data_IF_704446189753
#
_entry.id   IF_704446189753
#
_cell.length_a   1.000
_cell.length_b   1.000
_cell.length_c   1.000
_cell.angle_alpha   90.00
_cell.angle_beta   90.00
_cell.angle_gamma   90.00
#
_symmetry.space_group_name_H-M   'P 1'
#
loop_
_entity.id
_entity.type
_entity.pdbx_description
1 polymer ?
#
# COMPACT_ATOMS: atom_id res chain seq x y z
N UNK A 1 -13.03 -7.93 47.31
CA UNK A 1 -14.03 -7.81 46.24
C UNK A 1 -13.83 -8.47 45.17
N UNK A 2 -13.93 -10.23 44.12
CA UNK A 2 -14.40 -9.90 43.70
C UNK A 2 -14.80 -9.52 42.24
N UNK A 3 -14.23 -9.22 41.16
CA UNK A 3 -14.68 -8.77 40.05
C UNK A 3 -14.25 -9.59 38.73
N UNK A 4 -15.13 -10.65 37.98
CA UNK A 4 -14.54 -11.76 37.53
C UNK A 4 -13.91 -11.32 36.00
N UNK A 5 -12.85 -11.81 35.43
CA UNK A 5 -12.38 -11.26 34.12
C UNK A 5 -13.15 -12.65 33.15
N UNK A 6 -13.29 -12.40 32.06
CA UNK A 6 -14.02 -13.40 31.51
C UNK A 6 -12.40 -13.46 30.36
N UNK A 7 -11.91 -14.83 30.45
CA UNK A 7 -11.13 -15.41 30.26
C UNK A 7 -11.59 -15.40 28.83
N UNK A 8 -10.92 -14.95 27.75
CA UNK A 8 -11.06 -15.73 26.37
C UNK A 8 -9.74 -17.22 26.16
N UNK A 9 -9.83 -18.30 26.05
CA UNK A 9 -9.15 -18.57 25.71
C UNK A 9 -9.22 -18.71 24.17
N UNK A 10 -8.23 -18.20 23.86
CA UNK A 10 -7.82 -18.47 22.18
C UNK A 10 -7.30 -20.00 21.89
N UNK A 11 -7.87 -20.94 21.85
CA UNK A 11 -7.32 -22.43 21.03
C UNK A 11 -5.85 -21.93 19.96
N UNK A 12 -5.01 -22.71 20.18
CA UNK A 12 -4.07 -23.13 18.97
C UNK A 12 -4.57 -23.91 18.17
N UNK A 13 -4.64 -23.16 16.71
CA UNK A 13 -4.76 -23.97 15.55
C UNK A 13 -4.95 -23.37 14.22
N UNK A 14 -3.83 -23.57 13.88
CA UNK A 14 -3.55 -23.63 12.44
C UNK A 14 -4.74 -24.14 11.59
N UNK A 15 -5.67 -23.49 11.11
CA UNK A 15 -6.02 -23.78 9.61
C UNK A 15 -6.93 -22.72 9.37
N UNK A 16 -6.50 -22.23 7.91
CA UNK A 16 -7.38 -21.36 7.41
C UNK A 16 -8.35 -21.28 7.11
N UNK A 17 -9.49 -20.84 7.65
CA UNK A 17 -11.11 -21.15 7.29
C UNK A 17 -10.72 -21.68 6.03
N UNK A 18 -11.18 -22.45 5.07
CA UNK A 18 -11.42 -22.63 4.26
C UNK A 18 -13.16 -22.97 4.46
N UNK A 19 -13.87 -22.37 3.48
CA UNK A 19 -15.02 -22.50 3.86
C UNK A 19 -15.77 -23.20 2.84
N UNK A 20 -16.77 -23.93 3.52
CA UNK A 20 -17.51 -25.14 2.68
C UNK A 20 -17.43 -25.00 0.82
N UNK A 21 -17.50 -23.68 0.90
CA UNK A 21 -17.53 -23.64 -0.68
C UNK A 21 -16.25 -23.59 -1.90
N UNK A 22 -14.75 -23.79 -1.01
CA UNK A 22 -13.67 -23.22 -1.84
C UNK A 22 -13.38 -22.27 -2.64
N UNK A 23 -14.56 -20.75 -1.95
CA UNK A 23 -14.20 -19.53 -2.33
C UNK A 23 -13.34 -19.31 -1.81
N UNK A 24 -11.98 -18.79 -2.07
CA UNK A 24 -11.00 -17.95 -1.04
C UNK A 24 -11.77 -16.49 -1.16
N UNK A 25 -12.46 -16.31 0.19
CA UNK A 25 -12.83 -14.97 0.49
C UNK A 25 -11.65 -13.91 0.62
N UNK A 26 -11.59 -13.34 -0.58
CA UNK A 26 -10.60 -11.88 -0.63
C UNK A 26 -11.08 -11.27 0.90
N UNK A 27 -10.38 -11.22 1.76
CA UNK A 27 -11.17 -10.41 2.88
C UNK A 27 -10.43 -8.60 2.31
N UNK A 28 -11.64 -8.00 2.39
CA UNK A 28 -11.57 -6.49 1.36
C UNK A 28 -10.54 -6.07 2.68
N UNK A 29 -9.50 -4.87 2.26
CA UNK A 29 -8.60 -3.94 3.07
C UNK A 29 -9.21 -3.55 3.23
N UNK A 30 -9.10 -3.63 5.05
CA UNK A 30 -9.63 -2.26 6.41
C UNK A 30 -9.00 -1.19 6.12
N UNK A 31 -7.89 -1.23 5.29
CA UNK A 31 -6.94 0.21 5.40
C UNK A 31 -8.26 1.54 4.48
N UNK A 32 -8.82 1.94 5.40
CA UNK A 32 -10.10 2.92 4.69
C UNK A 32 -9.68 4.74 4.47
N UNK A 33 -8.38 5.21 4.13
CA UNK A 33 -7.58 6.14 3.75
C UNK A 33 -6.39 6.58 4.43
N UNK A 34 -5.73 7.24 4.13
CA UNK A 34 -4.40 7.71 4.87
C UNK A 34 -3.81 8.95 3.73
N UNK A 35 -3.14 9.63 4.72
CA UNK A 35 -2.18 10.88 3.92
C UNK A 35 -0.26 10.41 3.81
N UNK A 36 0.12 11.46 3.56
CA UNK A 36 1.73 11.37 3.29
C UNK A 36 1.67 13.04 3.43
N UNK A 37 2.36 13.54 4.64
CA UNK A 37 2.70 14.63 5.14
C UNK A 37 4.05 15.22 5.08
N UNK A 38 4.43 16.51 4.83
CA UNK A 38 5.89 16.77 5.30
C UNK A 38 6.18 17.03 6.66
N UNK A 39 7.10 17.20 7.59
CA UNK A 39 7.63 17.24 8.76
C UNK A 39 8.59 18.65 9.42
N UNK A 40 8.65 19.59 8.10
CA UNK A 40 9.41 20.32 8.27
C UNK A 40 9.66 21.75 9.46
N UNK A 41 10.78 21.15 10.22
CA UNK A 41 10.56 22.05 11.99
C UNK A 41 10.35 23.34 11.86
N UNK A 42 10.49 24.11 10.46
CA UNK A 42 10.26 25.21 10.07
C UNK A 42 8.89 26.34 10.21
N UNK A 43 8.04 24.70 10.19
CA UNK A 43 6.28 24.45 10.61
C UNK A 43 6.35 25.64 11.84
N UNK A 44 7.01 24.69 12.95
CA UNK A 44 7.02 25.87 14.35
C UNK A 44 7.77 26.26 14.66
N UNK A 45 9.10 26.12 14.58
CA UNK A 45 10.59 27.62 14.53
C UNK A 45 9.82 28.66 14.07
N UNK A 46 9.06 28.65 12.80
CA UNK A 46 8.95 29.71 11.72
C UNK A 46 10.10 31.00 11.90
N UNK A 47 11.29 30.92 11.25
CA UNK A 47 11.95 31.58 11.32
C UNK A 47 11.82 33.07 9.86
N UNK A 48 12.51 33.99 9.89
CA UNK A 48 12.30 34.80 9.01
C UNK A 48 12.08 34.83 7.46
N UNK A 49 13.03 33.75 7.02
CA UNK A 49 12.90 33.45 6.09
C UNK A 49 12.47 32.29 5.25
N UNK A 50 11.41 31.84 6.21
CA UNK A 50 10.33 31.13 6.05
C UNK A 50 8.81 31.75 5.01
N UNK A 51 8.40 31.61 4.14
CA UNK A 51 7.60 32.01 3.50
C UNK A 51 6.03 32.04 4.38
N UNK A 52 5.68 33.02 5.66
CA UNK A 52 4.50 32.89 6.35
C UNK A 52 3.03 32.26 5.41
N UNK A 53 2.69 32.66 4.53
CA UNK A 53 1.56 32.22 3.38
C UNK A 53 1.60 30.82 2.82
N UNK A 54 3.12 30.16 2.64
CA UNK A 54 3.08 29.17 2.00
C UNK A 54 2.47 28.24 3.50
N UNK A 55 3.60 28.25 4.27
CA UNK A 55 3.31 27.18 5.62
C UNK A 55 1.74 27.82 5.62
N UNK A 56 1.16 28.82 5.89
CA UNK A 56 -0.08 28.85 6.50
C UNK A 56 -1.24 27.56 5.20
N UNK A 57 -0.92 27.46 3.66
CA UNK A 57 -1.78 26.78 3.06
C UNK A 57 -1.52 25.44 3.15
N UNK A 58 0.36 24.84 3.38
CA UNK A 58 0.62 23.81 3.79
C UNK A 58 -0.69 23.55 5.10
N UNK A 59 -0.58 24.25 6.20
CA UNK A 59 -1.10 23.69 7.39
C UNK A 59 -2.83 23.61 6.93
N UNK A 60 -3.20 24.50 6.14
CA UNK A 60 -4.95 24.27 6.02
C UNK A 60 -5.19 23.66 5.41
N UNK A 61 -4.28 23.26 4.23
CA UNK A 61 -4.15 21.89 3.55
C UNK A 61 -4.19 20.29 4.43
N UNK A 62 -3.47 20.62 5.50
CA UNK A 62 -3.33 19.20 6.24
C UNK A 62 -4.73 19.02 7.34
N UNK A 63 -5.13 20.09 7.57
CA UNK A 63 -6.24 20.27 8.49
C UNK A 63 -7.75 19.58 7.87
N UNK A 64 -7.82 20.16 6.48
CA UNK A 64 -8.93 20.07 5.60
C UNK A 64 -8.77 17.96 5.74
N UNK A 65 -7.14 17.77 4.89
CA UNK A 65 -7.54 16.39 4.90
C UNK A 65 -7.03 15.75 6.56
N UNK A 66 -7.22 16.46 7.54
CA UNK A 66 -7.03 15.05 8.80
C UNK A 66 -8.75 15.48 9.61
N UNK A 67 -9.74 16.65 9.42
CA UNK A 67 -10.81 16.35 9.09
C UNK A 67 -11.73 15.50 8.15
N UNK A 68 -11.28 15.45 6.93
CA UNK A 68 -12.19 13.99 5.80
C UNK A 68 -11.40 12.86 6.43
N UNK A 69 -10.58 12.66 6.63
CA UNK A 69 -9.90 11.02 7.33
C UNK A 69 -10.87 11.18 8.42
N UNK A 70 -10.33 11.71 9.82
CA UNK A 70 -11.66 11.67 10.59
C UNK A 70 -12.72 11.71 10.32
N UNK A 71 -13.98 12.01 9.62
CA UNK A 71 -15.19 11.58 8.88
C UNK A 71 -15.33 10.26 8.22
N UNK A 72 -14.08 9.42 8.26
CA UNK A 72 -14.21 7.61 8.53
C UNK A 72 -14.33 6.96 9.09
N UNK A 73 -14.18 7.44 10.44
CA UNK A 73 -14.70 7.12 11.60
C UNK A 73 -13.79 5.75 11.99
N UNK A 74 -12.25 5.90 11.50
CA UNK A 74 -11.46 4.94 11.52
C UNK A 74 -11.31 4.52 13.09
N UNK A 75 -10.70 3.01 13.66
CA UNK A 75 -11.02 2.65 14.71
C UNK A 75 -9.15 2.83 14.82
N UNK A 76 -7.84 2.56 14.04
CA UNK A 76 -6.96 3.53 14.10
C UNK A 76 -6.16 3.78 12.95
N UNK A 77 -5.08 4.78 13.81
CA UNK A 77 -4.64 5.64 13.22
C UNK A 77 -2.76 4.67 13.23
N UNK A 78 -1.81 4.54 12.34
CA UNK A 78 -0.64 4.46 12.08
C UNK A 78 0.16 5.35 11.42
N UNK A 79 1.18 5.75 11.96
CA UNK A 79 2.23 6.79 11.27
C UNK A 79 3.23 6.19 11.06
N UNK A 80 4.01 6.22 10.00
CA UNK A 80 4.86 5.52 9.47
C UNK A 80 5.98 6.65 9.17
N UNK A 81 7.16 7.25 9.94
CA UNK A 81 8.23 8.31 10.59
C UNK A 81 9.89 8.30 10.38
N UNK A 82 10.44 8.69 10.16
CA UNK A 82 11.80 8.26 10.48
C UNK A 82 12.20 9.16 11.86
N UNK A 83 13.11 8.54 12.57
CA UNK A 83 13.79 9.36 13.58
C UNK A 83 14.69 10.38 13.30
N UNK A 84 14.94 11.91 13.97
CA UNK A 84 15.88 12.39 13.20
C UNK A 84 17.61 12.31 14.00
N UNK A 85 17.64 11.02 14.76
CA UNK A 85 18.80 10.70 14.97
C UNK A 85 18.97 10.97 16.69
N UNK A 86 17.48 11.05 17.40
CA UNK A 86 16.94 11.45 19.03
C UNK A 86 17.42 10.51 19.66
N UNK A 87 16.57 9.21 18.98
CA UNK A 87 15.92 7.97 19.96
C UNK A 87 16.78 7.16 18.81
N UNK A 88 17.28 6.83 17.80
CA UNK A 88 17.56 5.64 17.04
C UNK A 88 18.86 6.16 15.97
N UNK A 89 20.24 5.64 16.91
CA UNK A 89 21.66 6.17 16.30
C UNK A 89 22.46 5.51 16.26
N UNK A 90 24.11 5.67 16.65
CA UNK A 90 25.15 4.94 16.82
C UNK A 90 25.17 3.58 17.38
N UNK A 91 24.11 3.82 18.84
CA UNK A 91 23.95 3.06 19.74
C UNK A 91 22.86 2.02 19.09
N UNK A 92 21.94 1.90 18.35
CA UNK A 92 20.98 0.87 17.69
C UNK A 92 20.39 1.86 16.83
N UNK A 93 20.12 0.83 15.45
CA UNK A 93 19.59 2.02 14.49
C UNK A 93 18.79 1.04 13.91
N UNK A 94 17.72 -0.07 13.84
CA UNK A 94 16.96 -0.71 13.70
C UNK A 94 16.18 -0.29 12.27
N UNK A 95 15.91 -0.99 11.18
CA UNK A 95 15.30 -0.44 9.89
C UNK A 95 14.09 0.00 10.27
N UNK A 96 13.59 -0.90 11.35
CA UNK A 96 11.92 -0.47 11.70
C UNK A 96 11.69 -0.78 12.85
N UNK A 97 11.15 -0.26 13.78
CA UNK A 97 10.69 -0.30 15.39
C UNK A 97 9.11 0.29 15.51
N UNK A 98 8.65 -0.27 16.48
CA UNK A 98 7.04 -0.63 16.16
C UNK A 98 6.98 0.33 17.84
N UNK A 99 6.29 1.46 18.42
CA UNK A 99 5.86 1.81 19.69
C UNK A 99 4.73 1.37 20.02
N UNK A 100 5.31 0.62 20.96
CA UNK A 100 3.87 -0.40 22.03
C UNK A 100 3.73 -0.30 23.08
N UNK A 101 4.62 1.03 23.60
CA UNK A 101 4.18 1.64 24.92
C UNK A 101 2.70 2.24 25.18
N UNK A 102 2.29 2.52 26.07
CA UNK A 102 0.84 3.25 26.35
C UNK A 102 0.84 4.59 26.00
N UNK A 103 1.93 5.24 25.65
CA UNK A 103 1.75 6.43 25.89
C UNK A 103 3.13 6.89 24.76
N UNK A 104 3.15 7.73 23.88
CA UNK A 104 4.14 8.26 22.79
C UNK A 104 4.15 9.90 23.20
N UNK A 105 4.93 10.23 23.85
CA UNK A 105 5.12 11.38 24.37
C UNK A 105 6.54 12.10 24.20
N UNK A 106 6.69 13.41 23.67
CA UNK A 106 7.79 14.40 22.90
C UNK A 106 7.40 15.67 23.10
N UNK A 107 8.78 16.46 22.50
CA UNK A 107 8.61 18.12 23.14
C UNK A 107 9.68 18.50 21.13
N UNK A 108 8.91 19.66 20.64
CA UNK A 108 9.90 20.37 20.09
C UNK A 108 9.20 21.58 20.02
N UNK A 109 10.34 22.62 20.08
CA UNK A 109 10.18 24.22 19.92
C UNK A 109 8.99 24.74 20.77
N UNK A 110 9.52 24.26 22.46
CA UNK A 110 8.52 24.41 23.48
C UNK A 110 7.39 23.93 23.03
N UNK A 111 6.46 22.95 22.10
CA UNK A 111 5.78 22.23 22.13
C UNK A 111 5.25 21.22 22.82
N UNK A 112 4.74 20.67 23.65
CA UNK A 112 4.55 18.98 23.78
C UNK A 112 3.83 18.61 23.15
N UNK A 113 4.49 16.90 22.74
CA UNK A 113 3.49 16.33 21.92
C UNK A 113 2.79 14.99 22.78
N UNK A 114 1.87 14.71 22.85
CA UNK A 114 1.09 13.27 23.96
C UNK A 114 0.13 12.69 22.87
N UNK A 115 0.09 11.56 23.08
CA UNK A 115 -0.33 10.59 22.12
C UNK A 115 -0.71 9.59 22.94
N UNK A 116 -1.84 8.50 23.36
CA UNK A 116 -1.95 7.28 23.72
C UNK A 116 -1.38 6.64 22.39
N UNK A 117 -0.72 5.14 22.47
CA UNK A 117 -1.10 4.31 22.11
C UNK A 117 -1.50 2.87 22.23
N UNK A 118 -2.42 2.62 21.50
CA UNK A 118 -2.87 1.29 21.94
C UNK A 118 -1.98 -0.21 22.21
N UNK A 119 -1.40 -0.16 23.19
CA UNK A 119 -0.22 -0.89 23.32
C UNK A 119 -0.66 -2.53 23.16
N UNK A 120 -2.06 -3.27 23.21
CA UNK A 120 -2.20 -4.36 23.31
C UNK A 120 -2.37 -4.58 21.55
N UNK A 121 -2.88 -3.53 20.60
CA UNK A 121 -3.20 -3.97 19.15
C UNK A 121 -1.45 -3.91 18.43
N UNK A 122 -0.60 -3.12 19.27
CA UNK A 122 0.80 -2.74 18.93
C UNK A 122 1.61 -4.37 18.58
N UNK A 123 1.31 -4.80 19.90
CA UNK A 123 2.39 -5.62 20.48
C UNK A 123 1.81 -6.81 19.20
N UNK A 124 -0.29 -7.21 19.23
CA UNK A 124 -0.29 -7.93 18.05
C UNK A 124 0.45 -7.70 16.49
N UNK A 125 0.66 -6.41 16.17
CA UNK A 125 0.76 -5.89 15.14
C UNK A 125 2.66 -6.85 15.33
N UNK A 126 3.53 -6.37 16.22
CA UNK A 126 4.54 -7.04 16.04
C UNK A 126 4.58 -8.51 16.28
N UNK A 127 3.98 -9.12 16.58
CA UNK A 127 4.03 -10.84 16.60
C UNK A 127 3.27 -10.79 15.59
N UNK A 128 2.37 -10.68 14.58
CA UNK A 128 1.54 -11.22 13.27
C UNK A 128 2.87 -10.67 12.18
N UNK A 129 4.13 -9.69 12.27
CA UNK A 129 4.80 -9.53 11.52
C UNK A 129 5.94 -9.89 11.50
N UNK A 130 6.59 -10.93 12.86
CA UNK A 130 7.21 -11.73 12.71
C UNK A 130 6.52 -12.67 12.07
N UNK A 131 5.70 -13.40 11.78
CA UNK A 131 4.75 -14.40 10.69
C UNK A 131 5.09 -14.19 9.60
N UNK A 132 4.99 -13.07 9.47
CA UNK A 132 5.31 -12.51 7.73
C UNK A 132 6.72 -12.09 7.93
N UNK A 133 7.57 -12.97 8.46
CA UNK A 133 9.29 -12.86 8.11
C UNK A 133 9.30 -11.34 7.91
N UNK A 134 8.85 -10.58 8.85
CA UNK A 134 9.51 -9.24 9.16
C UNK A 134 9.44 -9.04 10.76
N UNK A 135 10.45 -8.45 10.90
CA UNK A 135 11.58 -8.72 12.51
C UNK A 135 11.98 -6.99 13.01
N UNK A 136 10.98 -6.77 13.30
CA UNK A 136 10.41 -4.86 13.92
C UNK A 136 11.16 -4.81 15.21
N UNK A 137 12.37 -4.67 14.95
CA UNK A 137 12.43 -3.55 16.53
C UNK A 137 11.34 -3.55 17.26
N UNK A 138 10.50 -3.11 18.59
CA UNK A 138 9.63 -2.36 19.37
C UNK A 138 10.53 -1.81 20.60
N UNK A 139 9.52 -0.51 20.86
CA UNK A 139 10.20 -0.01 22.06
C UNK A 139 8.88 0.36 22.75
N UNK A 140 8.84 0.77 23.82
CA UNK A 140 8.23 1.35 24.97
C UNK A 140 8.21 3.05 25.67
N UNK A 141 9.31 3.25 25.14
CA UNK A 141 10.04 4.65 25.71
C UNK A 141 10.75 5.74 24.42
N UNK A 142 10.37 5.12 23.72
CA UNK A 142 11.08 6.74 22.74
C UNK A 142 9.72 7.15 22.52
N UNK A 143 10.74 8.61 22.53
CA UNK A 143 10.22 9.56 22.51
C UNK A 143 9.79 10.07 20.77
N UNK A 144 8.77 11.08 21.00
CA UNK A 144 8.29 11.15 19.17
C UNK A 144 8.83 12.72 19.64
N UNK A 145 9.96 12.75 18.27
CA UNK A 145 10.47 13.90 17.28
C UNK A 145 9.49 14.99 16.75
N UNK A 146 9.88 15.68 15.96
CA UNK A 146 8.65 17.01 15.25
C UNK A 146 8.52 15.90 14.06
N UNK A 147 8.90 15.38 13.61
CA UNK A 147 8.41 14.34 12.31
C UNK A 147 7.04 13.57 12.80
N UNK A 148 6.93 13.16 13.88
CA UNK A 148 5.37 13.06 14.23
C UNK A 148 4.60 13.87 14.76
N UNK A 149 5.26 14.25 15.77
CA UNK A 149 4.46 15.75 15.99
C UNK A 149 3.80 16.86 15.56
N UNK A 150 4.63 17.18 14.28
CA UNK A 150 4.19 18.38 13.19
C UNK A 150 2.98 17.68 12.56
N UNK A 151 2.82 16.55 11.90
CA UNK A 151 1.65 15.92 10.95
C UNK A 151 0.38 15.73 12.06
N UNK A 152 0.59 15.04 13.04
CA UNK A 152 -0.62 14.85 13.44
C UNK A 152 -0.99 16.19 14.50
N UNK A 153 -0.14 17.43 14.62
CA UNK A 153 -0.57 18.27 14.92
C UNK A 153 -1.66 19.29 14.24
N UNK A 154 -1.36 19.10 12.97
CA UNK A 154 -1.40 19.77 11.86
C UNK A 154 -2.69 19.17 11.12
N UNK A 155 -3.09 17.87 11.63
CA UNK A 155 -4.29 16.93 11.66
C UNK A 155 -4.89 17.43 11.90
N UNK A 156 -4.60 17.96 13.30
CA UNK A 156 -5.82 17.89 14.39
C UNK A 156 -6.16 16.91 15.31
N UNK A 157 -4.88 15.63 14.67
CA UNK A 157 -5.58 14.18 15.12
C UNK A 157 -5.22 14.48 16.66
N UNK A 158 -6.28 13.99 17.89
CA UNK A 158 -6.09 13.79 19.16
C UNK A 158 -6.51 12.36 19.85
N UNK A 159 -6.65 11.74 18.55
CA UNK A 159 -7.23 10.43 19.09
C UNK A 159 -5.37 9.52 19.41
N UNK A 160 -5.88 8.35 19.53
CA UNK A 160 -4.34 7.18 19.88
C UNK A 160 -3.76 7.15 19.11
N UNK A 161 -2.87 6.83 18.25
CA UNK A 161 -2.22 6.58 17.28
C UNK A 161 -0.87 5.19 17.12
N UNK A 162 -0.60 4.78 16.58
CA UNK A 162 0.52 3.80 16.35
C UNK A 162 2.35 4.26 15.73
N UNK A 163 3.10 5.13 16.10
CA UNK A 163 4.21 5.41 15.75
C UNK A 163 4.70 3.88 15.28
N UNK A 164 5.33 4.09 13.85
CA UNK A 164 6.56 3.30 13.50
C UNK A 164 7.61 3.77 12.79
N UNK A 165 8.57 3.78 13.21
CA UNK A 165 9.89 4.65 13.19
C UNK A 165 10.07 3.57 11.76
N UNK A 166 10.87 4.33 10.32
CA UNK A 166 11.75 3.75 9.71
C UNK A 166 13.02 4.42 9.85
N UNK A 167 13.93 3.92 9.84
CA UNK A 167 15.56 4.59 9.58
C UNK A 167 15.18 4.72 8.00
N UNK A 168 15.34 6.24 8.21
CA UNK A 168 15.47 6.74 6.62
C UNK A 168 16.91 7.92 6.69
N UNK A 169 17.94 7.73 7.57
CA UNK A 169 18.63 8.68 7.58
C UNK A 169 20.16 7.93 7.72
N UNK A 170 20.19 7.05 8.46
CA UNK A 170 21.61 6.14 8.90
C UNK A 170 21.29 4.78 8.19
N UNK A 171 22.99 5.08 7.09
CA UNK A 171 22.85 3.89 6.05
C UNK A 171 23.54 2.77 7.89
N UNK A 172 23.72 1.48 7.09
CA UNK A 172 22.45 0.98 5.94
C UNK A 172 20.94 0.71 6.11
N UNK A 173 19.99 1.55 5.32
CA UNK A 173 18.94 2.10 4.98
C UNK A 173 18.10 0.81 4.84
N UNK A 174 16.90 0.39 4.92
CA UNK A 174 16.27 -0.33 4.08
C UNK A 174 15.88 0.00 3.12
N UNK A 175 15.65 -0.93 2.12
CA UNK A 175 15.65 -0.59 0.54
C UNK A 175 13.97 -0.08 0.17
N UNK A 176 13.67 0.72 -0.47
CA UNK A 176 12.77 1.09 -1.09
C UNK A 176 11.46 0.10 -1.20
N UNK A 177 12.01 -1.44 -1.81
CA UNK A 177 11.00 -2.64 -2.22
C UNK A 177 10.78 -3.74 -0.55
N UNK A 178 11.79 -3.13 0.57
CA UNK A 178 11.85 -3.68 1.84
C UNK A 178 10.41 -3.15 2.54
N UNK A 179 10.50 -1.68 2.41
CA UNK A 179 9.80 -0.66 3.10
C UNK A 179 8.18 -0.71 2.26
N UNK A 180 8.15 -0.50 1.18
CA UNK A 180 7.05 -1.54 0.37
C UNK A 180 6.15 -2.37 1.01
N UNK A 181 7.15 -3.39 1.19
CA UNK A 181 6.79 -4.52 1.30
C UNK A 181 6.38 -5.13 3.27
N UNK A 182 6.99 -3.92 4.00
CA UNK A 182 6.84 -3.94 5.37
C UNK A 182 5.19 -2.84 5.81
N UNK A 183 4.64 -1.71 4.75
CA UNK A 183 4.12 -1.32 4.60
C UNK A 183 2.38 -2.43 4.40
N UNK A 184 2.75 -3.62 3.23
CA UNK A 184 1.87 -4.58 2.82
C UNK A 184 1.56 -5.50 3.83
N UNK A 185 2.88 -5.73 4.95
CA UNK A 185 2.83 -6.87 6.09
C UNK A 185 1.41 -6.19 7.10
N UNK A 186 2.13 -4.89 7.12
CA UNK A 186 1.03 -4.20 8.17
C UNK A 186 -0.27 -3.70 7.82
N UNK A 187 -0.51 -3.68 6.44
CA UNK A 187 -2.28 -3.93 5.82
C UNK A 187 -2.72 -4.82 5.72
N UNK A 188 -1.93 -6.51 5.68
CA UNK A 188 -2.46 -7.52 6.09
C UNK A 188 -3.05 -7.72 7.51
N UNK A 189 -2.04 -7.40 8.04
CA UNK A 189 -2.18 -7.49 10.04
C UNK A 189 -3.16 -7.06 10.15
N UNK A 190 -3.86 -5.19 9.81
CA UNK A 190 -4.85 -4.53 10.43
C UNK A 190 -6.36 -5.41 9.75
N UNK A 191 -5.97 -5.50 8.45
CA UNK A 191 -7.41 -6.27 7.95
C UNK A 191 -7.59 -7.75 8.38
N UNK A 192 -6.81 -8.64 8.92
CA UNK A 192 -7.31 -9.60 9.56
C UNK A 192 -7.88 -9.55 11.19
N UNK A 193 -7.23 -8.11 11.79
CA UNK A 193 -7.70 -8.08 13.10
C UNK A 193 -9.04 -7.03 12.61
N UNK A 194 -9.42 -6.84 11.15
CA UNK A 194 -10.82 -6.36 11.17
C UNK A 194 -10.85 -4.73 11.41
N UNK A 195 -9.67 -3.93 11.17
CA UNK A 195 -9.90 -2.76 12.40
C UNK A 195 -9.56 -1.65 11.12
N UNK A 196 -11.15 -1.11 10.85
CA UNK A 196 -10.89 0.51 9.86
C UNK A 196 -9.60 1.28 9.97
N UNK A 197 -8.60 1.45 9.64
CA UNK A 197 -6.90 1.97 9.68
C UNK A 197 -6.94 3.09 8.97
N UNK A 198 -6.32 3.94 9.55
CA UNK A 198 -5.88 5.17 8.22
C UNK A 198 -4.48 5.03 8.55
N UNK A 199 -3.64 5.15 7.91
CA UNK A 199 -1.97 5.16 7.54
C UNK A 199 -1.93 6.53 6.70
N UNK A 200 -0.80 7.09 8.08
CA UNK A 200 -0.33 7.86 7.55
C UNK A 200 1.35 7.89 6.99
N UNK A 201 2.01 8.64 6.39
CA UNK A 201 3.35 8.49 6.28
C UNK A 201 3.85 10.32 6.60
N UNK A 202 4.79 10.59 7.55
CA UNK A 202 5.80 11.39 7.42
C UNK A 202 7.02 12.01 6.79
N UNK A 203 7.09 12.47 6.39
CA UNK A 203 8.42 13.02 5.74
C UNK A 203 8.22 13.88 4.12
N UNK A 204 9.58 14.45 4.08
CA UNK A 204 9.53 15.50 3.28
C UNK A 204 9.60 15.26 1.42
N UNK A 205 9.81 16.16 0.47
CA UNK A 205 10.24 15.74 -1.01
C UNK A 205 11.76 16.15 -0.53
N UNK A 206 12.75 16.27 -1.44
CA UNK A 206 13.87 16.82 -1.60
C UNK A 206 14.28 17.87 -1.07
N UNK A 207 15.42 17.92 -0.20
CA UNK A 207 16.10 18.46 1.33
C UNK A 207 17.20 17.61 1.13
N UNK A 208 18.07 19.10 1.50
CA UNK A 208 19.21 18.60 2.07
C UNK A 208 19.83 19.32 3.32
N UNK A 209 19.34 18.61 4.36
CA UNK A 209 19.79 19.40 6.07
C UNK A 209 21.65 19.13 5.85
N UNK A 210 21.78 19.87 6.48
CA UNK A 210 23.21 20.32 7.39
C UNK A 210 24.44 19.85 5.79
N UNK A 211 24.23 20.16 4.35
CA UNK A 211 24.70 20.11 3.21
C UNK A 211 24.97 21.57 2.71
N UNK A 212 25.90 21.25 1.64
CA UNK A 212 25.99 22.49 0.56
C UNK A 212 24.78 23.08 -0.41
N UNK A 213 24.28 22.02 -0.26
CA UNK A 213 22.83 21.73 -1.35
C UNK A 213 21.72 21.99 -1.13
N UNK A 214 22.01 22.62 0.65
CA UNK A 214 20.46 23.23 1.63
C UNK A 214 19.63 23.96 0.89
N UNK A 215 19.86 24.71 0.22
CA UNK A 215 19.36 25.63 -0.78
C UNK A 215 18.50 25.52 -1.70
N UNK A 216 19.09 24.17 -2.39
CA UNK A 216 18.69 23.92 -3.76
C UNK A 216 18.37 22.41 -3.84
N UNK A 217 17.15 22.07 -3.57
CA UNK A 217 16.19 21.27 -3.49
C UNK A 217 15.85 20.96 -5.25
N UNK A 218 15.66 19.33 -5.40
CA UNK A 218 15.69 18.82 -6.59
C UNK A 218 14.14 18.69 -6.92
N UNK A 219 13.76 20.20 -7.12
CA UNK A 219 12.18 19.93 -7.29
C UNK A 219 11.52 19.74 -8.43
N UNK A 220 12.26 19.28 -9.89
CA UNK A 220 12.37 18.93 -11.19
C UNK A 220 11.70 17.12 -10.82
N UNK A 221 13.04 16.80 -10.17
CA UNK A 221 12.66 15.20 -10.16
C UNK A 221 11.57 15.01 -8.98
N UNK A 222 11.25 15.45 -8.05
CA UNK A 222 10.16 15.65 -6.95
C UNK A 222 8.70 15.42 -7.83
N UNK A 223 8.39 16.97 -8.84
CA UNK A 223 7.42 16.61 -9.61
C UNK A 223 7.51 15.45 -10.49
N UNK A 224 8.07 14.98 -11.14
CA UNK A 224 8.13 13.64 -11.77
C UNK A 224 7.52 12.64 -10.64
N UNK A 225 8.12 12.41 -9.59
CA UNK A 225 7.91 11.58 -9.09
C UNK A 225 6.42 11.56 -8.67
N UNK A 226 6.14 12.96 -8.10
CA UNK A 226 4.65 13.15 -7.74
C UNK A 226 3.56 12.69 -9.17
N UNK A 227 4.02 13.28 -9.83
CA UNK A 227 2.89 12.95 -10.94
C UNK A 227 2.60 10.97 -11.24
N UNK A 228 3.87 10.46 -10.90
CA UNK A 228 3.78 8.91 -10.90
C UNK A 228 2.61 8.90 -9.79
N UNK A 229 2.75 9.25 -8.73
CA UNK A 229 2.02 9.09 -7.37
C UNK A 229 0.20 9.64 -7.61
N UNK A 230 0.39 10.59 -8.15
CA UNK A 230 -1.10 10.97 -8.77
C UNK A 230 -1.70 10.38 -9.50
N UNK A 231 -1.41 9.63 -10.20
CA UNK A 231 -1.84 8.80 -10.96
C UNK A 231 -2.27 7.28 -10.04
N UNK A 232 -1.93 7.77 -9.16
CA UNK A 232 -2.35 6.05 -8.41
C UNK A 232 -1.04 4.94 -8.37
N UNK A 233 0.07 4.90 -9.19
CA UNK A 233 1.13 4.13 -9.16
C UNK A 233 1.89 4.50 -8.04
N UNK A 234 1.57 4.07 -6.79
CA UNK A 234 2.55 3.86 -5.78
C UNK A 234 3.40 3.35 -5.55
N UNK A 235 3.21 1.72 -6.35
CA UNK A 235 4.26 1.15 -6.50
C UNK A 235 5.33 1.70 -6.93
N UNK A 236 5.71 2.65 -7.78
CA UNK A 236 6.68 3.54 -8.98
C UNK A 236 7.91 3.60 -7.50
N UNK A 237 7.53 3.75 -6.33
CA UNK A 237 8.66 4.41 -5.44
C UNK A 237 9.87 3.03 -5.04
N UNK A 238 9.47 1.94 -5.31
CA UNK A 238 10.37 0.73 -5.40
C UNK A 238 10.94 0.72 -6.68
N UNK A 239 10.88 1.94 -7.50
CA UNK A 239 12.24 1.72 -8.47
C UNK A 239 12.66 3.06 -8.20
N UNK A 240 13.33 3.41 -7.22
CA UNK A 240 14.53 4.42 -6.75
C UNK A 240 15.23 3.82 -5.73
N UNK A 241 16.61 3.55 -6.00
CA UNK A 241 17.69 3.12 -5.64
C UNK A 241 18.27 4.25 -4.54
N UNK A 242 18.95 3.80 -3.27
CA UNK A 242 20.10 4.40 -2.57
C UNK A 242 20.54 5.38 -3.03
N UNK A 243 21.24 5.26 -3.88
CA UNK A 243 21.92 6.14 -4.64
C UNK A 243 21.04 7.24 -5.16
N UNK A 244 20.39 7.30 -5.47
CA UNK A 244 19.49 7.92 -6.40
C UNK A 244 18.47 8.93 -5.28
N UNK A 245 17.92 8.20 -4.14
CA UNK A 245 17.18 9.19 -2.99
C UNK A 245 18.27 9.80 -2.25
N UNK A 246 19.84 9.65 -2.24
CA UNK A 246 20.94 10.39 -1.84
C UNK A 246 20.93 11.56 -2.37
N UNK A 247 21.02 11.32 -3.73
CA UNK A 247 21.59 12.65 -5.13
C UNK A 247 20.77 13.45 -4.98
N UNK A 248 19.39 12.87 -4.45
CA UNK A 248 18.23 14.05 -4.95
C UNK A 248 17.21 14.48 -3.56
N UNK A 249 18.17 14.06 -2.43
CA UNK A 249 17.66 14.58 -1.21
C UNK A 249 16.78 13.95 -0.77
N UNK A 250 15.87 13.05 -1.73
CA UNK A 250 14.59 12.48 -0.76
C UNK A 250 15.18 10.84 -0.40
N UNK A 251 15.51 10.87 0.78
CA UNK A 251 15.72 9.73 1.88
C UNK A 251 14.63 9.35 2.67
N UNK A 252 13.80 10.27 2.76
CA UNK A 252 12.62 10.06 3.91
C UNK A 252 11.77 9.81 2.74
N UNK A 253 11.35 9.27 1.83
CA UNK A 253 10.46 8.34 0.62
C UNK A 253 10.61 6.94 1.00
N UNK A 254 11.34 6.86 2.00
CA UNK A 254 11.17 5.09 3.20
C UNK A 254 10.09 5.56 3.60
N UNK A 255 9.59 6.09 4.12
CA UNK A 255 8.50 6.02 4.88
C UNK A 255 7.23 6.46 3.90
N UNK A 256 7.21 6.73 2.93
CA UNK A 256 6.32 7.16 1.87
C UNK A 256 6.26 5.69 1.22
N UNK A 257 7.16 4.84 0.97
CA UNK A 257 7.01 3.78 0.35
C UNK A 257 6.22 2.45 1.65
N UNK A 258 6.65 2.69 3.06
CA UNK A 258 5.93 2.22 3.79
C UNK A 258 4.17 2.51 3.54
N UNK A 259 3.94 3.38 3.63
CA UNK A 259 2.44 3.89 3.43
C UNK A 259 1.94 3.65 2.10
N UNK A 260 2.66 3.85 1.11
CA UNK A 260 2.42 3.50 -0.25
C UNK A 260 2.17 2.10 -0.14
N UNK A 261 2.77 0.81 0.52
CA UNK A 261 2.61 -0.31 0.29
C UNK A 261 1.53 -0.79 1.27
N UNK A 262 0.94 -0.07 2.64
CA UNK A 262 0.23 -0.46 3.15
C UNK A 262 -1.75 0.29 2.15
N UNK A 263 -1.17 1.55 1.97
CA UNK A 263 -2.66 2.28 1.09
C UNK A 263 -3.03 0.93 -0.24
N UNK A 264 -2.00 0.42 -1.23
CA UNK A 264 -2.43 0.00 -2.54
C UNK A 264 -2.42 0.76 -3.41
N UNK A 265 -2.16 0.08 -4.71
CA UNK A 265 -2.71 1.17 -5.91
C UNK A 265 -3.63 1.56 -5.52
N UNK A 266 -3.86 3.29 -5.45
CA UNK A 266 -4.81 4.15 -5.51
C UNK A 266 -4.30 5.50 -6.14
N UNK A 267 -5.47 6.02 -6.51
CA UNK A 267 -5.58 7.37 -7.29
C UNK A 267 -5.80 8.41 -5.28
N UNK A 268 -4.68 9.09 -5.52
CA UNK A 268 -5.19 9.90 -4.16
C UNK A 268 -6.11 11.34 -4.43
N UNK A 269 -7.24 11.59 -3.69
CA UNK A 269 -7.67 12.37 -3.55
C UNK A 269 -7.58 14.00 -3.39
N UNK A 270 -5.97 14.36 -3.06
CA UNK A 270 -5.68 15.52 -2.51
C UNK A 270 -4.14 15.27 -2.79
N UNK A 271 -3.81 15.97 -4.36
CA UNK A 271 -2.07 16.12 -4.11
C UNK A 271 -1.54 17.84 -4.23
N UNK A 272 -1.07 18.09 -3.07
CA UNK A 272 -0.13 19.53 -3.20
C UNK A 272 1.17 19.16 -3.27
N UNK A 273 1.60 20.28 -3.82
CA UNK A 273 2.87 20.36 -4.10
C UNK A 273 3.47 22.31 -3.93
N UNK A 274 4.05 22.39 -2.77
CA UNK A 274 4.31 23.65 -2.07
C UNK A 274 5.71 23.69 -1.89
N UNK A 275 6.77 24.00 -2.97
CA UNK A 275 8.05 24.34 -3.00
C UNK A 275 8.53 25.57 -2.62
N UNK A 276 9.19 25.37 -1.08
CA UNK A 276 10.16 26.59 -0.58
C UNK A 276 11.56 26.80 -1.43
N UNK A 277 11.98 27.36 -0.67
CA UNK A 277 13.44 27.75 -1.06
C UNK A 277 14.72 26.22 -0.52
N UNK A 278 14.21 25.48 0.28
CA UNK A 278 14.84 24.95 0.88
C UNK A 278 14.78 23.10 0.94
N UNK A 279 13.24 23.46 0.34
CA UNK A 279 12.41 21.77 0.95
C UNK A 279 11.07 21.65 -0.22
N UNK A 280 10.29 20.97 -0.84
CA UNK A 280 9.44 20.82 -1.20
C UNK A 280 7.93 19.70 0.07
N UNK A 281 7.43 21.04 0.01
CA UNK A 281 6.34 20.41 1.11
C UNK A 281 5.24 19.97 0.38
N UNK A 282 5.19 18.53 -0.12
CA UNK A 282 4.47 17.48 -0.67
C UNK A 282 3.12 17.31 0.51
N UNK A 283 1.63 17.14 0.01
CA UNK A 283 1.05 16.43 0.56
C UNK A 283 0.26 15.74 -0.40
N UNK A 284 -0.25 13.68 -0.15
CA UNK A 284 -0.85 13.19 -0.57
C UNK A 284 -1.70 13.02 0.22
N UNK A 285 -3.37 12.77 0.16
CA UNK A 285 -4.07 12.25 0.52
C UNK A 285 -5.31 11.35 -0.04
N UNK A 286 -5.74 10.40 0.87
CA UNK A 286 -6.88 9.40 0.38
C UNK A 286 -7.85 8.65 1.21
N UNK A 287 -8.72 9.34 0.62
CA UNK A 287 -10.27 9.65 1.43
C UNK A 287 -11.23 8.69 1.07
N UNK A 288 -11.22 7.67 1.67
CA UNK A 288 -12.33 6.40 1.72
C UNK A 288 -11.86 5.51 0.29
N UNK A 289 -11.07 6.08 -1.02
CA UNK A 289 -10.89 5.51 -1.82
C UNK A 289 -10.42 4.04 -1.87
N UNK A 290 -10.87 3.13 -2.71
CA UNK A 290 -10.03 1.88 -2.82
C UNK A 290 -8.84 1.74 -3.81
N UNK A 291 -8.62 0.68 -3.63
CA UNK A 291 -7.49 0.19 -4.73
C UNK A 291 -8.10 -0.21 -5.68
N UNK A 292 -7.52 0.34 -6.72
CA UNK A 292 -8.30 -0.42 -8.16
C UNK A 292 -7.37 -1.57 -8.70
N UNK A 293 -8.86 -2.25 -8.32
CA UNK A 293 -9.15 -4.07 -9.24
C UNK A 293 -7.97 -4.04 -10.50
N UNK A 294 -6.53 -3.89 -10.57
CA UNK A 294 -6.10 -4.18 -11.67
C UNK A 294 -6.40 -5.32 -12.06
N UNK A 295 -7.26 -5.40 -13.56
CA UNK A 295 -7.91 -6.93 -14.17
C UNK A 295 -6.52 -7.30 -15.20
N UNK A 296 -5.66 -8.03 -14.55
CA UNK A 296 -4.89 -8.80 -15.33
C UNK A 296 -5.28 -8.94 -17.06
N UNK A 297 -4.85 -8.37 -18.06
CA UNK A 297 -4.86 -8.72 -19.50
C UNK A 297 -4.57 -10.43 -19.71
N UNK A 298 -3.50 -11.22 -18.91
CA UNK A 298 -3.37 -12.53 -18.92
C UNK A 298 -3.77 -13.03 -17.49
N UNK A 299 -5.25 -13.37 -17.40
CA UNK A 299 -4.96 -13.78 -15.97
C UNK A 299 -4.99 -15.23 -16.43
N UNK A 300 -4.76 -15.77 -14.55
CA UNK A 300 -4.35 -17.57 -14.30
C UNK A 300 -5.73 -18.09 -14.80
N UNK A 301 -5.09 -19.24 -15.37
CA UNK A 301 -6.88 -20.22 -15.03
C UNK A 301 -6.84 -20.42 -14.37
N UNK A 302 -8.67 -20.13 -14.35
CA UNK A 302 -9.25 -20.46 -12.82
C UNK A 302 -10.04 -22.11 -13.22
N UNK A 303 -10.26 -22.70 -11.59
CA UNK A 303 -10.94 -24.22 -11.75
C UNK A 303 -11.46 -24.11 -12.68
N UNK A 304 -12.91 -23.41 -13.03
CA UNK A 304 -13.96 -23.49 -13.33
C UNK A 304 -14.12 -23.18 -15.07
N UNK A 305 -12.94 -23.17 -15.15
CA UNK A 305 -12.44 -23.06 -16.87
C UNK A 305 -11.30 -23.89 -17.35
N UNK A 306 -10.88 -24.76 -16.95
CA UNK A 306 -9.80 -25.81 -17.14
C UNK A 306 -10.07 -26.58 -17.91
N UNK A 307 -11.78 -27.45 -18.20
CA UNK A 307 -12.45 -27.85 -19.49
C UNK A 307 -12.23 -27.26 -20.37
N UNK A 308 -12.78 -25.81 -20.69
CA UNK A 308 -12.99 -24.83 -21.61
C UNK A 308 -11.47 -24.08 -22.58
N UNK A 309 -10.81 -24.43 -21.21
CA UNK A 309 -9.14 -24.41 -21.84
C UNK A 309 -8.55 -25.21 -22.31
N UNK A 310 -9.11 -26.38 -22.06
CA UNK A 310 -8.31 -27.69 -22.64
C UNK A 310 -8.67 -28.02 -23.85
N UNK A 311 -10.21 -27.97 -24.44
CA UNK A 311 -11.31 -27.30 -25.80
C UNK A 311 -10.34 -26.55 -26.15
N UNK A 312 -10.34 -25.01 -25.88
CA UNK A 312 -9.94 -23.92 -27.08
C UNK A 312 -8.15 -24.57 -27.19
N UNK A 313 -7.14 -25.05 -26.40
CA UNK A 313 -5.92 -25.84 -26.44
C UNK A 313 -5.94 -26.52 -27.67
N UNK A 314 -6.84 -27.54 -27.78
CA UNK A 314 -7.20 -28.74 -28.71
C UNK A 314 -6.92 -27.69 -29.70
N UNK A 315 -8.09 -26.85 -29.68
CA UNK A 315 -8.85 -26.40 -31.44
C UNK A 315 -7.17 -25.40 -31.73
N UNK A 316 -6.58 -25.27 -31.11
CA UNK A 316 -5.07 -24.20 -31.14
C UNK A 316 -3.96 -25.48 -31.38
N UNK A 317 -3.46 -26.41 -31.67
CA UNK A 317 -2.70 -26.87 -31.06
C UNK A 317 -2.58 -28.36 -32.26
N UNK A 318 -4.09 -29.41 -32.16
CA UNK A 318 -4.56 -30.11 -32.47
C UNK A 318 -5.39 -30.47 -34.10
N UNK A 319 -4.72 -30.93 -34.90
CA UNK A 319 -5.23 -31.00 -36.49
C UNK A 319 -6.89 -31.79 -36.50
N UNK A 320 -6.27 -32.73 -35.69
CA UNK A 320 -7.37 -33.47 -35.42
C UNK A 320 -8.98 -33.17 -34.60
N UNK A 321 -8.59 -32.26 -33.73
CA UNK A 321 -9.52 -31.72 -32.89
C UNK A 321 -10.51 -30.71 -33.81
N UNK A 322 -9.46 -29.77 -34.82
CA UNK A 322 -9.83 -29.11 -35.45
C UNK A 322 -11.22 -29.52 -36.53
N UNK A 323 -11.04 -30.27 -36.86
CA UNK A 323 -11.20 -31.23 -38.19
C UNK A 323 -12.58 -31.97 -37.55
N UNK A 324 -12.70 -32.24 -36.21
CA UNK A 324 -14.04 -32.48 -35.27
C UNK A 324 -15.13 -31.11 -34.85
N UNK A 325 -14.47 -30.54 -34.79
CA UNK A 325 -15.05 -29.15 -34.39
C UNK A 325 -15.58 -28.72 -35.69
N UNK A 326 -14.81 -28.37 -36.89
CA UNK A 326 -15.58 -27.84 -38.04
C UNK A 326 -16.95 -29.08 -38.70
N UNK A 327 -16.55 -30.13 -38.46
CA UNK A 327 -17.57 -31.18 -38.60
C UNK A 327 -18.49 -30.80 -37.88
N UNK A 328 -18.83 -31.04 -36.37
CA UNK A 328 -19.99 -30.18 -35.59
C UNK A 328 -19.21 -30.32 -34.23
N UNK A 329 -19.52 -28.90 -34.19
CA UNK A 329 -18.94 -27.92 -33.12
C UNK A 329 -19.55 -28.71 -31.75
N UNK A 330 -20.84 -29.02 -31.91
CA UNK A 330 -21.57 -29.77 -30.48
C UNK A 330 -21.17 -30.73 -29.82
N UNK A 331 -20.87 -31.83 -30.94
CA UNK A 331 -20.81 -33.27 -30.51
C UNK A 331 -18.43 -32.81 -30.20
N UNK A 332 -18.17 -32.10 -30.64
CA UNK A 332 -16.56 -31.66 -30.29
C UNK A 332 -17.11 -30.80 -28.97
N UNK A 333 -17.61 -30.10 -28.11
CA UNK A 333 -18.02 -29.53 -27.16
C UNK A 333 -18.60 -30.46 -26.16
N UNK A 334 -19.10 -31.45 -26.59
CA UNK A 334 -20.23 -32.51 -25.69
C UNK A 334 -19.20 -33.62 -25.05
N UNK A 335 -17.73 -33.52 -25.12
CA UNK A 335 -16.30 -34.52 -24.93
C UNK A 335 -16.14 -34.03 -23.85
N UNK A 336 -16.47 -32.42 -23.14
CA UNK A 336 -15.93 -31.37 -22.26
C UNK A 336 -17.22 -31.94 -21.28
N UNK A 337 -16.43 -31.40 -19.98
CA UNK A 337 -17.46 -31.55 -18.50
C UNK A 337 -17.85 -29.80 -18.41
N UNK A 338 -18.31 -29.09 -19.77
CA UNK A 338 -19.13 -27.43 -19.93
C UNK A 338 -19.78 -27.50 -19.25
N UNK A 339 -20.02 -26.25 -18.09
CA UNK A 339 -21.44 -25.63 -17.82
C UNK A 339 -22.39 -25.13 -19.18
N UNK A 340 -23.45 -25.08 -19.45
CA UNK A 340 -24.15 -25.04 -20.24
C UNK A 340 -23.89 -23.43 -21.09
N UNK A 341 -23.48 -22.26 -20.78
CA UNK A 341 -22.33 -20.96 -21.23
C UNK A 341 -21.30 -21.36 -21.60
N UNK A 342 -20.47 -21.99 -20.82
CA UNK A 342 -19.39 -22.38 -21.75
C UNK A 342 -19.40 -23.23 -22.71
N UNK A 343 -20.30 -24.14 -22.83
CA UNK A 343 -20.70 -24.96 -23.84
C UNK A 343 -21.18 -23.98 -25.43
N UNK A 344 -22.10 -23.15 -24.89
CA UNK A 344 -22.72 -22.43 -25.86
C UNK A 344 -21.35 -21.26 -26.43
N UNK A 345 -20.44 -20.98 -25.79
CA UNK A 345 -19.73 -20.03 -25.63
C UNK A 345 -18.50 -20.74 -27.02
N UNK A 346 -18.05 -21.98 -26.46
CA UNK A 346 -17.45 -23.03 -27.33
C UNK A 346 -17.68 -23.14 -28.75
N UNK A 347 -19.18 -23.52 -28.82
CA UNK A 347 -19.70 -24.09 -29.93
C UNK A 347 -19.79 -23.24 -31.45
N UNK A 348 -20.10 -21.69 -30.22
CA UNK A 348 -20.12 -20.26 -31.64
C UNK A 348 -18.49 -20.06 -31.76
N UNK A 349 -17.55 -20.19 -31.33
CA UNK A 349 -16.49 -20.17 -31.02
C UNK A 349 -16.74 -18.14 -30.50
N UNK A 350 -17.25 -17.49 -29.38
CA UNK A 350 -17.57 -16.49 -29.31
C UNK A 350 -16.21 -15.72 -28.16
N UNK A 351 -15.65 -15.47 -28.91
CA UNK A 351 -14.66 -15.06 -28.32
C UNK A 351 -14.68 -13.74 -27.28
N UNK A 352 -15.30 -12.80 -27.35
CA UNK A 352 -15.87 -11.80 -26.14
C UNK A 352 -15.81 -12.78 -25.39
N UNK A 353 -16.88 -13.15 -25.01
CA UNK A 353 -17.72 -13.91 -24.37
C UNK A 353 -16.84 -14.85 -23.45
N UNK A 354 -15.80 -15.61 -23.82
CA UNK A 354 -14.83 -16.81 -23.79
C UNK A 354 -13.83 -15.55 -22.52
N UNK A 355 -13.48 -14.47 -23.02
CA UNK A 355 -12.57 -14.25 -22.02
C UNK A 355 -13.45 -12.41 -21.15
N UNK A 356 -14.54 -12.83 -21.56
CA UNK A 356 -15.58 -12.08 -20.40
C UNK A 356 -15.38 -13.09 -19.14
N UNK A 357 -15.81 -14.15 -19.50
CA UNK A 357 -15.83 -15.15 -18.75
C UNK A 357 -14.52 -15.46 -17.55
N UNK A 358 -13.16 -15.02 -18.15
CA UNK A 358 -12.04 -14.73 -17.51
C UNK A 358 -11.29 -15.98 -18.01
N UNK A 359 -11.35 -16.75 -19.04
CA UNK A 359 -10.25 -17.23 -20.07
C UNK A 359 -8.80 -16.13 -20.30
N UNK A 360 -7.84 -16.89 -20.01
CA UNK A 360 -6.60 -16.28 -21.11
C UNK A 360 -6.59 -15.79 -22.42
N UNK A 361 -7.03 -15.00 -22.81
CA UNK A 361 -7.08 -14.09 -24.14
C UNK A 361 -6.01 -15.01 -25.29
N UNK A 362 -5.20 -15.29 -24.65
CA UNK A 362 -3.65 -15.99 -26.15
C UNK A 362 -4.59 -17.06 -26.57
N UNK A 363 -5.26 -18.10 -25.60
CA UNK A 363 -5.91 -19.61 -26.63
C UNK A 363 -7.27 -19.50 -26.42
N UNK A 364 -7.99 -18.92 -26.87
CA UNK A 364 -9.17 -18.94 -27.67
C UNK A 364 -8.48 -17.92 -28.87
N UNK A 365 -7.43 -17.07 -28.84
CA UNK A 365 -7.29 -16.16 -30.16
C UNK A 365 -6.80 -17.51 -31.01
N UNK A 366 -5.63 -18.09 -30.24
CA UNK A 366 -5.09 -18.93 -31.52
C UNK A 366 -5.98 -20.37 -31.92
N UNK A 367 -7.19 -20.69 -30.99
CA UNK A 367 -7.83 -21.47 -31.47
C UNK A 367 -8.83 -20.81 -32.43
N UNK A 368 -9.45 -19.73 -32.81
CA UNK A 368 -10.13 -19.19 -32.98
C UNK A 368 -9.31 -19.30 -34.79
N UNK A 369 -7.89 -18.39 -34.84
CA UNK A 369 -7.33 -18.35 -36.04
C UNK A 369 -7.02 -19.75 -36.42
N UNK A 370 -6.96 -20.58 -36.10
CA UNK A 370 -6.43 -21.96 -36.69
C UNK A 370 -7.69 -22.59 -37.42
N UNK A 371 -8.75 -22.25 -36.57
CA UNK A 371 -10.22 -22.55 -37.14
C UNK A 371 -10.72 -21.81 -38.49
N UNK A 372 -9.90 -20.70 -38.68
CA UNK A 372 -10.28 -19.90 -39.60
C UNK A 372 -9.44 -20.11 -41.10
N UNK A 373 -8.42 -20.62 -40.44
CA UNK A 373 -7.18 -20.86 -41.63
C UNK A 373 -7.73 -22.26 -42.27
N UNK A 374 -7.88 -23.32 -41.52
CA UNK A 374 -8.69 -24.14 -41.86
C UNK A 374 -10.18 -24.31 -42.91
N UNK A 375 -11.04 -23.45 -42.37
CA UNK A 375 -12.18 -22.88 -43.05
C UNK A 375 -11.72 -22.21 -44.46
N UNK A 376 -10.40 -21.75 -44.45
CA UNK A 376 -9.88 -21.01 -45.80
C UNK A 376 -9.42 -22.04 -46.61
N UNK A 377 -8.87 -22.60 -46.47
CA UNK A 377 -8.37 -24.01 -46.99
C UNK A 377 -7.13 -23.53 -47.41
N UNK A 378 -6.43 -23.18 -46.10
CA UNK A 378 -5.12 -22.87 -45.89
C UNK A 378 -4.39 -23.24 -44.78
#
# INVERSE_FOLDING_TARGET
VAGGIAGYFLGAGQQGICGADGKETTMMSTVIGGAMLPHAPQFFTMPDTEDKALVAHVREVAADIGERLRALEPDLWIIFSNDHAEQFFHHAAPPFTVHVGGEANGEFAGRKFHWKVPSEISFELVRQLYRQSFDPAFTSTAKIDYAIGIPLTHLGHTGPVLPIYVNAYLPPQPTMERCYAFGQAVARTVTAMGLKTVILSSGGMSHFPGTDRYSNPELAWDQRALAKLATGNLKSLIGYDETELDETGNIELRCWACAAGALGERKPDVVSMDPSWHHNYASLAWIGSRPEEHAAHYPSIKPELVELTAALHGLAHEPDKRAQYVSDAGAYADKFRLPPDQREALVRLDMPTIVKMGAHPLVPFLAQMQIQRLRAGR
#
